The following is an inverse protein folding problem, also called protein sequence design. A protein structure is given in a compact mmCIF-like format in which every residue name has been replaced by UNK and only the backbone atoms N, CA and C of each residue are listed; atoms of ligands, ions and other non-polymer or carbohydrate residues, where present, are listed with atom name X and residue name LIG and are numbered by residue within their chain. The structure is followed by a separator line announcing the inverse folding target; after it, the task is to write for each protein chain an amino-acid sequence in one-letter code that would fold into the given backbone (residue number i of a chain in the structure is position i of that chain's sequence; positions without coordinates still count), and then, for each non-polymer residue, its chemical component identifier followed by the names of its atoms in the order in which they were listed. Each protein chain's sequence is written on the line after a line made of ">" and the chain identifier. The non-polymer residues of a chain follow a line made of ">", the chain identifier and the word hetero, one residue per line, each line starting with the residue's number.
data_IF_437204532830
#
_entry.id   IF_437204532830
#
_cell.length_a   1.000
_cell.length_b   1.000
_cell.length_c   1.000
_cell.angle_alpha   90.00
_cell.angle_beta   90.00
_cell.angle_gamma   90.00
#
_symmetry.space_group_name_H-M   'P 1'
#
loop_
_entity.id
_entity.type
_entity.pdbx_description
1 polymer ?
#
# COMPACT_ATOMS: atom_id res chain seq x y z
N UNK A 1 16.28 -3.38 36.95
CA UNK A 1 15.95 -2.13 37.54
C UNK A 1 14.56 -2.12 37.36
N UNK A 2 14.10 -1.94 38.22
CA UNK A 2 12.03 -2.49 38.39
C UNK A 2 11.26 -0.68 37.76
N UNK A 3 10.07 -1.25 37.50
CA UNK A 3 9.21 0.03 37.23
C UNK A 3 8.99 0.60 38.46
N UNK A 4 8.88 0.74 39.68
CA UNK A 4 8.88 1.79 40.93
C UNK A 4 10.32 2.46 40.76
N UNK A 5 11.49 1.63 40.43
CA UNK A 5 12.91 2.43 41.14
C UNK A 5 12.47 3.56 39.56
N UNK A 6 12.46 3.22 38.29
CA UNK A 6 12.23 3.92 37.24
C UNK A 6 11.84 5.06 37.41
N UNK A 7 10.36 4.76 37.91
CA UNK A 7 9.31 5.39 38.08
C UNK A 7 10.09 6.83 38.77
N UNK A 8 10.10 6.15 40.40
CA UNK A 8 10.63 7.46 41.06
C UNK A 8 12.20 8.22 41.22
N UNK A 9 12.99 7.62 40.05
CA UNK A 9 14.05 8.11 39.61
C UNK A 9 13.63 9.37 38.42
N UNK A 10 12.63 9.04 37.80
CA UNK A 10 11.56 9.84 36.35
C UNK A 10 11.13 11.06 37.05
N UNK A 11 10.48 10.75 38.24
CA UNK A 11 9.91 11.54 39.11
C UNK A 11 11.05 12.82 39.75
N UNK A 12 11.96 12.25 40.31
CA UNK A 12 13.43 13.50 40.56
C UNK A 12 14.03 13.95 39.31
N UNK A 13 13.72 13.85 38.34
CA UNK A 13 14.42 14.67 37.24
C UNK A 13 15.10 13.49 36.47
N UNK A 14 15.55 12.82 36.78
CA UNK A 14 16.23 12.00 35.67
C UNK A 14 15.67 11.38 34.86
N UNK A 15 16.17 11.60 33.42
CA UNK A 15 15.40 11.65 31.82
C UNK A 15 15.85 10.00 31.01
N UNK A 16 17.12 9.89 31.57
CA UNK A 16 18.19 8.93 30.54
C UNK A 16 18.55 7.77 31.34
N UNK A 17 17.71 6.51 30.76
CA UNK A 17 17.92 5.18 31.43
C UNK A 17 18.26 4.26 29.91
N UNK A 18 19.29 4.95 29.46
CA UNK A 18 19.89 4.41 28.19
C UNK A 18 20.47 2.75 29.07
N UNK A 19 19.79 2.05 27.88
CA UNK A 19 20.31 0.40 28.45
C UNK A 19 19.81 -0.33 29.53
N UNK A 20 19.36 -0.01 29.95
CA UNK A 20 18.84 -0.58 31.50
C UNK A 20 17.62 -1.77 31.17
N UNK A 21 17.51 -2.83 31.84
CA UNK A 21 16.76 -3.75 32.01
C UNK A 21 15.75 -3.12 32.54
N UNK A 22 14.34 -3.49 31.76
CA UNK A 22 12.84 -3.56 32.35
C UNK A 22 11.89 -4.31 31.57
N UNK A 23 12.70 -5.75 31.67
CA UNK A 23 11.80 -6.71 31.24
C UNK A 23 10.51 -7.14 31.75
N UNK A 24 9.49 -7.16 30.83
CA UNK A 24 8.67 -7.48 31.95
C UNK A 24 7.69 -6.81 32.84
N UNK A 25 8.21 -5.30 32.69
CA UNK A 25 7.95 -4.19 33.74
C UNK A 25 6.45 -3.75 33.67
N UNK A 26 5.84 -3.34 34.42
CA UNK A 26 4.62 -3.11 34.50
C UNK A 26 4.79 -1.44 34.96
N UNK A 27 4.69 -0.59 33.36
CA UNK A 27 4.83 0.55 33.58
C UNK A 27 3.23 0.99 32.75
N UNK A 28 2.19 0.66 32.78
CA UNK A 28 0.45 0.94 32.49
C UNK A 28 0.77 2.20 32.61
N UNK A 29 -0.34 3.12 31.88
CA UNK A 29 -0.51 4.38 32.22
C UNK A 29 0.20 5.33 33.00
N UNK A 30 1.94 4.92 32.67
CA UNK A 30 2.90 5.90 33.01
C UNK A 30 3.20 6.79 32.09
N UNK A 31 3.62 8.18 33.12
CA UNK A 31 3.91 9.23 32.21
C UNK A 31 5.43 9.38 32.02
N UNK A 32 6.02 9.37 30.83
CA UNK A 32 7.30 8.85 30.73
C UNK A 32 7.56 9.73 28.96
N UNK A 33 6.94 11.05 28.78
CA UNK A 33 7.40 12.03 28.38
C UNK A 33 8.87 12.42 28.12
N UNK A 34 9.25 12.06 26.69
CA UNK A 34 10.80 12.53 26.22
C UNK A 34 11.52 11.63 27.51
N UNK A 35 11.51 10.56 27.70
CA UNK A 35 11.89 9.53 28.63
C UNK A 35 13.41 8.69 27.54
N UNK A 36 14.65 9.21 27.63
CA UNK A 36 15.50 8.08 27.02
C UNK A 36 15.50 6.66 27.62
N UNK A 37 15.23 5.83 26.53
CA UNK A 37 15.16 4.27 27.23
C UNK A 37 15.98 3.60 26.12
N UNK A 38 17.06 4.60 25.17
CA UNK A 38 17.40 3.61 23.79
C UNK A 38 17.94 2.70 24.72
N UNK A 39 18.60 1.65 23.78
CA UNK A 39 18.72 0.21 23.65
C UNK A 39 18.20 -0.31 24.93
N UNK A 40 17.42 -0.06 25.96
CA UNK A 40 16.64 -0.77 26.72
C UNK A 40 16.15 -2.15 26.78
N UNK A 41 16.16 -2.61 27.73
CA UNK A 41 15.37 -4.04 27.70
C UNK A 41 13.78 -3.96 27.86
N UNK A 42 13.10 -4.16 27.49
CA UNK A 42 11.56 -3.56 27.69
C UNK A 42 10.79 -4.84 27.08
N UNK A 43 11.59 -6.38 26.75
CA UNK A 43 10.85 -7.27 26.36
C UNK A 43 10.03 -7.55 26.71
N UNK A 44 8.43 -8.18 26.58
CA UNK A 44 7.46 -8.61 27.54
C UNK A 44 6.97 -6.91 28.21
N UNK A 45 7.40 -6.24 28.52
CA UNK A 45 6.78 -5.03 29.21
C UNK A 45 5.50 -4.73 28.87
N UNK A 46 4.73 -4.40 30.32
CA UNK A 46 3.31 -3.66 29.98
C UNK A 46 3.34 -2.69 29.69
N UNK A 47 2.81 -1.11 28.65
CA UNK A 47 3.10 -0.20 28.54
C UNK A 47 1.54 0.29 28.33
N UNK A 48 0.50 -0.29 28.38
CA UNK A 48 -1.10 -0.22 28.04
C UNK A 48 -0.83 1.41 28.82
N UNK A 49 -1.56 2.34 27.71
CA UNK A 49 -2.19 3.05 28.13
C UNK A 49 -1.04 4.18 28.20
N UNK A 50 0.30 4.16 28.45
CA UNK A 50 1.50 4.69 28.51
C UNK A 50 1.83 6.16 27.70
N UNK A 51 1.99 7.25 28.49
CA UNK A 51 2.47 8.32 27.61
C UNK A 51 4.19 8.33 27.18
N UNK A 52 4.31 8.17 26.42
CA UNK A 52 5.83 7.98 25.95
C UNK A 52 6.14 9.13 24.29
N UNK A 53 5.32 9.91 24.58
CA UNK A 53 4.86 11.05 23.67
C UNK A 53 7.03 11.31 23.59
N UNK A 54 7.57 11.80 22.65
CA UNK A 54 8.83 12.49 22.17
C UNK A 54 9.80 11.06 22.90
N UNK A 55 9.58 10.20 23.16
CA UNK A 55 10.48 8.94 24.46
C UNK A 55 11.25 8.72 22.64
N UNK A 56 12.80 8.39 23.32
CA UNK A 56 13.98 8.21 22.78
C UNK A 56 13.57 6.29 23.42
N UNK A 57 13.63 5.48 22.09
CA UNK A 57 12.92 3.99 22.58
C UNK A 57 14.42 3.50 20.91
N UNK A 58 14.80 4.16 20.37
CA UNK A 58 16.32 3.89 19.64
C UNK A 58 16.51 2.52 19.86
N UNK A 59 16.72 1.23 19.01
CA UNK A 59 17.60 0.38 18.86
C UNK A 59 16.82 -0.36 20.66
N UNK A 60 15.92 0.28 21.46
CA UNK A 60 15.18 -1.10 22.37
C UNK A 60 14.71 -2.28 21.84
N UNK A 61 15.10 -3.11 23.32
CA UNK A 61 13.72 -4.57 23.11
C UNK A 61 12.61 -3.67 23.20
N UNK A 62 11.56 -4.02 22.13
CA UNK A 62 10.14 -3.94 22.89
C UNK A 62 9.77 -5.20 22.52
N UNK A 63 9.91 -6.59 22.38
CA UNK A 63 9.46 -7.77 21.76
C UNK A 63 8.24 -8.38 22.49
N UNK A 64 7.15 -8.73 21.74
CA UNK A 64 6.05 -9.18 22.91
C UNK A 64 5.47 -8.14 24.16
N UNK A 65 5.90 -6.85 23.86
CA UNK A 65 5.91 -6.12 24.88
C UNK A 65 4.35 -5.65 24.39
N UNK A 66 2.85 -5.44 25.58
CA UNK A 66 2.05 -4.70 25.23
C UNK A 66 1.92 -2.86 25.20
N UNK A 67 1.72 -2.48 24.26
CA UNK A 67 1.79 -0.74 24.08
C UNK A 67 0.31 -0.92 23.69
N UNK A 68 -1.02 -1.50 23.82
CA UNK A 68 -2.27 -1.11 23.53
C UNK A 68 -2.08 0.22 23.97
N UNK A 69 -2.80 1.16 23.16
CA UNK A 69 -3.36 2.32 23.24
C UNK A 69 -2.48 3.27 24.01
N UNK A 70 -0.68 2.89 24.68
CA UNK A 70 -0.03 3.82 24.49
C UNK A 70 0.45 5.03 23.52
N UNK A 71 0.91 6.04 23.98
CA UNK A 71 1.11 7.30 22.94
C UNK A 71 2.83 7.50 22.53
N UNK A 72 2.87 7.20 22.06
CA UNK A 72 4.47 7.18 21.14
C UNK A 72 4.68 8.53 19.71
N UNK A 73 3.67 9.33 20.36
CA UNK A 73 3.48 10.67 19.18
C UNK A 73 4.75 11.09 19.41
N UNK A 74 5.93 11.03 17.91
CA UNK A 74 7.15 11.94 17.82
C UNK A 74 7.96 11.11 18.62
N UNK A 75 7.91 9.99 18.87
CA UNK A 75 9.01 8.62 19.50
C UNK A 75 10.31 8.57 18.19
N UNK A 76 11.20 8.38 19.09
CA UNK A 76 12.30 7.86 18.33
C UNK A 76 12.33 5.93 18.27
N UNK A 77 11.96 5.35 17.62
CA UNK A 77 11.67 4.36 17.62
C UNK A 77 12.89 3.67 16.61
N UNK A 78 13.79 4.60 16.44
CA UNK A 78 15.07 3.99 15.06
C UNK A 78 15.37 2.41 15.70
N UNK A 79 15.75 1.64 14.70
CA UNK A 79 16.01 0.36 14.92
C UNK A 79 15.55 -0.47 16.12
N UNK A 80 14.20 -0.19 16.89
CA UNK A 80 13.99 -0.78 17.88
C UNK A 80 13.57 -2.08 17.61
N UNK A 81 13.24 -3.17 18.62
CA UNK A 81 12.69 -4.37 18.08
C UNK A 81 11.17 -4.45 18.62
N UNK A 82 10.29 -4.64 17.55
CA UNK A 82 8.63 -4.49 18.01
C UNK A 82 8.32 -5.82 17.30
N UNK A 83 8.78 -6.90 17.13
CA UNK A 83 8.05 -7.99 16.56
C UNK A 83 7.49 -8.70 17.87
N UNK A 84 6.23 -8.83 17.41
CA UNK A 84 5.33 -9.82 18.36
C UNK A 84 4.72 -8.87 19.28
N UNK A 85 4.92 -7.42 19.18
CA UNK A 85 4.45 -6.18 20.26
C UNK A 85 3.09 -5.88 19.75
N UNK A 86 2.17 -6.01 20.82
CA UNK A 86 0.77 -4.95 20.77
C UNK A 86 1.05 -3.87 21.17
N UNK A 87 0.73 -3.07 19.54
CA UNK A 87 0.14 -1.89 19.16
C UNK A 87 -0.60 -1.36 19.21
N UNK A 88 -2.13 -2.33 19.50
CA UNK A 88 -3.74 -1.75 19.22
C UNK A 88 -4.23 -0.72 19.65
N UNK A 89 -4.25 0.08 18.97
CA UNK A 89 -4.98 1.41 19.31
C UNK A 89 -3.55 2.72 19.21
N UNK A 90 -2.41 2.05 19.25
CA UNK A 90 -1.00 2.93 19.53
C UNK A 90 -1.35 4.42 18.87
N UNK A 91 -1.14 5.82 19.00
CA UNK A 91 -0.63 6.92 18.86
C UNK A 91 0.58 7.02 18.07
N UNK A 92 1.57 6.64 16.97
CA UNK A 92 2.29 6.90 16.22
C UNK A 92 2.50 7.90 15.58
N UNK A 93 1.95 9.38 15.88
CA UNK A 93 1.81 10.31 14.64
C UNK A 93 3.36 10.26 14.65
N UNK A 94 3.88 10.95 13.57
CA UNK A 94 4.77 11.34 13.40
C UNK A 94 6.16 10.92 13.87
N UNK A 95 5.95 9.64 14.59
CA UNK A 95 7.17 8.78 15.06
C UNK A 95 8.10 8.38 14.11
N UNK A 96 9.24 8.23 14.58
CA UNK A 96 10.51 7.91 13.57
C UNK A 96 10.56 6.31 13.28
N UNK A 97 10.06 5.18 12.83
CA UNK A 97 10.08 3.68 12.87
C UNK A 97 10.85 3.40 12.09
N UNK A 98 11.98 4.09 11.28
CA UNK A 98 13.26 3.61 10.29
C UNK A 98 13.88 2.28 10.86
N UNK A 99 13.85 1.63 9.72
CA UNK A 99 14.63 0.29 10.14
C UNK A 99 14.02 -0.13 11.74
N UNK A 100 13.19 -0.37 12.28
CA UNK A 100 12.58 -1.30 12.99
C UNK A 100 11.42 -2.48 12.79
N UNK A 101 11.93 -3.37 13.38
CA UNK A 101 11.44 -4.93 13.26
C UNK A 101 9.64 -4.69 13.39
N UNK A 102 8.90 -4.70 13.25
CA UNK A 102 7.46 -4.73 13.43
C UNK A 102 7.15 -6.47 13.00
N UNK A 103 7.90 -7.08 12.70
CA UNK A 103 7.14 -8.39 11.93
C UNK A 103 6.15 -9.49 13.20
N UNK A 104 5.13 -9.83 12.21
CA UNK A 104 4.16 -9.94 12.89
C UNK A 104 3.14 -8.89 14.34
N UNK A 105 3.87 -7.90 14.41
CA UNK A 105 3.47 -6.65 15.45
C UNK A 105 1.51 -6.76 14.82
N UNK A 106 0.68 -6.24 16.31
CA UNK A 106 -0.53 -6.13 16.07
C UNK A 106 -0.80 -4.85 15.81
N UNK A 107 -0.70 -3.87 14.83
CA UNK A 107 -1.38 -2.77 14.37
C UNK A 107 -2.58 -2.01 14.46
N UNK A 108 -3.58 -2.87 14.34
CA UNK A 108 -4.91 -2.97 14.79
C UNK A 108 -5.25 -1.53 14.94
N UNK A 109 -6.40 -0.79 14.00
CA UNK A 109 -6.46 0.64 14.60
C UNK A 109 -5.19 1.39 14.78
N UNK A 110 -3.97 1.27 14.68
CA UNK A 110 -3.29 2.43 15.28
C UNK A 110 -3.10 3.32 14.07
N UNK A 111 -2.58 4.51 15.10
CA UNK A 111 -2.18 5.68 13.96
C UNK A 111 -1.28 6.18 13.90
N UNK A 112 -0.86 6.24 12.43
CA UNK A 112 1.13 6.08 12.07
C UNK A 112 0.55 7.80 10.83
N UNK A 113 -0.22 8.54 11.64
CA UNK A 113 -0.11 9.60 10.33
C UNK A 113 1.25 9.99 10.13
N UNK A 114 1.93 10.53 9.31
CA UNK A 114 3.28 11.13 8.62
C UNK A 114 4.52 10.36 9.87
N UNK A 115 4.02 8.83 9.93
CA UNK A 115 5.09 8.39 10.41
C UNK A 115 6.50 7.95 9.74
N UNK A 116 7.73 7.78 9.99
CA UNK A 116 8.71 7.39 9.00
C UNK A 116 9.15 6.00 9.01
N UNK A 117 7.95 5.34 8.37
CA UNK A 117 8.81 3.78 8.13
C UNK A 117 9.64 3.14 6.82
N UNK A 118 10.23 4.05 7.00
CA UNK A 118 11.61 3.71 5.66
C UNK A 118 12.44 2.84 6.35
N UNK A 119 12.67 1.54 5.12
CA UNK A 119 13.38 0.56 6.09
C UNK A 119 12.99 -0.63 6.83
N UNK A 120 11.34 0.03 7.49
CA UNK A 120 11.02 -0.90 8.67
C UNK A 120 10.06 -2.13 7.87
N UNK A 121 10.53 -3.27 8.85
CA UNK A 121 9.65 -4.48 8.68
C UNK A 121 8.53 -4.73 9.13
N UNK A 122 7.34 -4.90 8.67
CA UNK A 122 6.32 -5.12 8.97
C UNK A 122 5.85 -6.13 8.20
N UNK A 123 6.42 -7.47 8.02
CA UNK A 123 5.63 -8.58 7.26
C UNK A 123 5.25 -9.15 7.89
N UNK A 124 3.93 -9.75 7.23
CA UNK A 124 2.98 -10.44 8.86
C UNK A 124 2.14 -9.93 9.71
N UNK A 125 2.33 -8.17 9.86
CA UNK A 125 2.22 -7.55 10.36
C UNK A 125 0.72 -7.31 10.35
N UNK A 126 -0.33 -6.91 11.58
CA UNK A 126 -1.70 -6.91 11.48
C UNK A 126 -2.02 -5.17 11.29
N UNK A 127 -2.33 -4.47 10.09
CA UNK A 127 -2.32 -3.12 10.17
C UNK A 127 -4.12 -2.84 9.87
N UNK A 128 -4.95 -3.81 10.33
CA UNK A 128 -6.63 -3.57 9.94
C UNK A 128 -6.97 -2.40 10.74
N UNK A 129 -7.26 -1.65 9.50
CA UNK A 129 -8.07 -0.20 10.28
C UNK A 129 -7.14 0.78 10.54
N UNK A 130 -5.92 0.99 10.48
CA UNK A 130 -4.72 1.77 10.53
C UNK A 130 -4.89 2.56 10.01
N UNK A 131 -4.09 3.89 10.28
CA UNK A 131 -4.41 5.57 9.64
C UNK A 131 -2.74 5.59 9.55
N UNK A 132 -2.58 5.41 7.78
CA UNK A 132 -0.91 5.52 8.03
C UNK A 132 -0.89 6.68 6.31
N UNK A 133 -2.50 7.70 6.55
CA UNK A 133 -2.00 9.38 5.72
C UNK A 133 -0.65 9.83 5.86
N UNK A 134 -0.12 10.23 4.88
CA UNK A 134 1.20 10.77 4.59
C UNK A 134 2.24 9.85 5.09
N UNK A 135 2.28 8.70 5.32
CA UNK A 135 3.45 7.81 5.93
C UNK A 135 4.15 7.76 4.89
N UNK A 136 5.67 7.71 5.64
CA UNK A 136 6.42 7.82 4.51
C UNK A 136 7.80 6.53 4.51
N UNK A 137 7.17 5.33 3.77
CA UNK A 137 8.01 4.19 3.24
C UNK A 137 8.76 4.02 1.95
N UNK A 138 9.03 5.32 1.33
CA UNK A 138 9.75 5.17 0.38
C UNK A 138 11.36 4.57 0.36
N UNK A 139 11.59 3.87 -1.06
CA UNK A 139 12.86 3.22 -0.77
C UNK A 139 13.72 3.95 -0.82
N UNK A 140 14.86 4.11 -0.08
CA UNK A 140 16.14 4.78 -0.36
C UNK A 140 17.63 3.58 -0.72
N UNK A 141 18.04 4.66 -1.81
CA UNK A 141 19.95 3.99 -2.15
C UNK A 141 19.48 2.65 -2.47
N UNK A 142 18.02 2.44 -3.01
CA UNK A 142 17.86 1.08 -3.93
C UNK A 142 18.55 -0.52 -2.77
N UNK A 143 18.27 -0.02 -1.55
CA UNK A 143 19.12 -1.06 -0.79
C UNK A 143 17.96 -1.48 0.17
N UNK A 144 17.12 -0.29 0.68
CA UNK A 144 16.25 -0.16 1.77
C UNK A 144 14.98 -0.25 1.26
N UNK A 145 14.06 -1.37 1.28
CA UNK A 145 12.71 -0.87 1.60
C UNK A 145 11.55 -1.65 2.15
N UNK A 146 10.95 -0.73 2.16
CA UNK A 146 9.93 -1.40 3.32
C UNK A 146 8.90 -2.18 3.14
N UNK A 147 9.13 -3.15 4.10
CA UNK A 147 9.07 -4.63 3.72
C UNK A 147 7.36 -5.11 4.79
N UNK A 148 6.46 -5.31 3.64
CA UNK A 148 5.01 -5.39 4.06
C UNK A 148 4.14 -6.46 3.51
N UNK A 149 5.70 -7.57 2.70
CA UNK A 149 5.26 -8.63 2.93
C UNK A 149 3.93 -9.51 3.25
N UNK A 150 2.72 -9.83 2.90
CA UNK A 150 1.67 -10.51 3.97
C UNK A 150 1.30 -10.23 4.93
N UNK A 151 1.30 -8.78 5.19
CA UNK A 151 0.66 -8.01 6.26
C UNK A 151 -0.85 -8.01 5.70
N UNK A 152 -1.34 -7.80 6.72
CA UNK A 152 -3.04 -7.28 6.93
C UNK A 152 -3.35 -6.04 6.86
N UNK A 153 -3.80 -5.00 5.51
CA UNK A 153 -3.92 -3.44 5.88
C UNK A 153 -5.87 -3.42 5.06
N UNK A 154 -6.29 -4.77 5.44
CA UNK A 154 -7.45 -4.31 5.44
C UNK A 154 -7.98 -3.37 5.69
N UNK A 155 -9.13 -2.20 4.79
CA UNK A 155 -9.54 -0.90 5.14
C UNK A 155 -8.21 0.09 6.01
N UNK A 156 -7.38 -0.08 5.90
CA UNK A 156 -6.62 1.11 6.31
C UNK A 156 -6.45 2.27 5.44
N UNK A 157 -5.96 3.55 6.22
CA UNK A 157 -6.07 4.29 4.93
C UNK A 157 -4.79 5.26 5.04
N UNK A 158 -4.63 4.63 4.10
CA UNK A 158 -3.12 4.83 3.06
C UNK A 158 -2.80 6.31 2.28
N UNK A 159 -3.74 7.01 2.38
CA UNK A 159 -4.07 8.96 1.50
C UNK A 159 -2.74 9.43 1.58
N UNK A 160 -2.76 9.05 0.17
CA UNK A 160 -1.13 10.19 0.20
C UNK A 160 0.42 9.44 1.07
N UNK A 161 0.29 8.58 1.01
CA UNK A 161 1.23 7.06 1.89
C UNK A 161 2.27 7.47 0.74
N UNK A 162 3.56 7.48 0.79
CA UNK A 162 4.38 7.25 -0.25
C UNK A 162 5.30 5.90 0.02
N UNK A 163 5.03 5.00 -0.54
CA UNK A 163 5.05 3.69 -1.14
C UNK A 163 5.92 3.39 -2.23
N UNK A 164 7.17 4.42 -2.51
CA UNK A 164 7.65 4.57 -3.80
C UNK A 164 8.94 2.84 -3.59
N UNK A 165 8.78 2.24 -4.62
CA UNK A 165 9.99 1.16 -4.32
C UNK A 165 9.47 -0.34 -3.09
N UNK A 166 8.22 0.09 -2.40
CA UNK A 166 7.95 -0.77 -1.05
C UNK A 166 7.66 -2.12 -1.93
N UNK A 167 8.10 -3.67 -0.17
CA UNK A 167 7.34 -4.91 -0.90
C UNK A 167 6.08 -4.94 -0.36
N UNK A 168 5.06 -4.60 -1.01
CA UNK A 168 3.76 -4.95 -1.09
C UNK A 168 3.46 -6.41 -1.30
N UNK A 169 4.20 -7.63 -1.43
CA UNK A 169 3.44 -8.68 -2.18
C UNK A 169 3.00 -9.56 -1.42
N UNK A 170 1.68 -9.99 -1.70
CA UNK A 170 0.81 -10.89 -1.10
C UNK A 170 0.37 -10.39 -0.05
N UNK A 171 0.10 -8.65 -0.01
CA UNK A 171 -0.51 -7.76 1.00
C UNK A 171 -2.26 -8.04 1.15
N UNK A 172 -2.92 -8.33 2.24
CA UNK A 172 -4.20 -8.13 1.75
C UNK A 172 -4.85 -6.46 2.11
N UNK A 173 -5.00 -5.85 1.12
CA UNK A 173 -5.53 -4.27 1.32
C UNK A 173 -6.97 -3.70 0.85
N UNK A 174 -7.54 -5.17 0.77
CA UNK A 174 -9.02 -5.11 0.81
C UNK A 174 -9.90 -3.95 1.33
N UNK A 175 -10.85 -3.39 0.55
CA UNK A 175 -11.36 -2.41 0.98
C UNK A 175 -10.02 -1.32 1.64
N UNK A 176 -8.94 -0.98 1.48
CA UNK A 176 -7.80 0.26 1.67
C UNK A 176 -8.22 1.40 1.07
N UNK A 177 -8.03 2.75 1.50
CA UNK A 177 -7.65 3.89 1.03
C UNK A 177 -6.32 3.96 0.54
N UNK A 178 -6.34 3.81 -0.94
CA UNK A 178 -4.56 4.12 -1.39
C UNK A 178 -4.95 5.62 -2.03
N UNK A 179 -5.74 6.15 -1.87
CA UNK A 179 -6.07 7.51 -2.95
C UNK A 179 -5.04 8.72 -2.77
N UNK A 180 -4.62 9.03 -4.16
CA UNK A 180 -3.06 9.68 -3.81
C UNK A 180 -2.03 9.24 -3.59
N UNK A 181 -1.83 8.00 -3.17
CA UNK A 181 -0.97 7.54 -2.62
C UNK A 181 0.26 7.49 -3.61
N UNK A 182 1.58 7.31 -3.11
CA UNK A 182 2.41 6.81 -4.42
C UNK A 182 2.81 5.41 -4.54
N UNK A 183 2.79 4.51 -5.43
CA UNK A 183 3.45 3.43 -5.67
C UNK A 183 4.40 3.22 -6.37
N UNK A 184 5.13 4.36 -7.08
CA UNK A 184 6.23 4.20 -7.97
C UNK A 184 6.74 2.89 -7.70
N UNK A 185 7.28 2.21 -8.57
CA UNK A 185 8.35 0.43 -8.59
C UNK A 185 7.73 -0.55 -7.66
N UNK A 186 6.67 -0.39 -7.15
CA UNK A 186 6.68 -1.08 -5.76
C UNK A 186 5.97 -2.03 -6.17
N UNK A 187 6.71 -3.35 -5.09
CA UNK A 187 5.60 -4.77 -5.59
C UNK A 187 4.58 -4.89 -4.88
N UNK A 188 3.20 -5.01 -5.43
CA UNK A 188 2.35 -5.52 -5.64
C UNK A 188 1.96 -6.67 -5.51
N UNK A 189 2.69 -7.65 -6.57
CA UNK A 189 2.38 -8.91 -6.76
C UNK A 189 1.77 -9.67 -5.62
N UNK A 190 0.69 -10.70 -6.14
CA UNK A 190 0.13 -11.33 -5.79
C UNK A 190 -1.12 -10.66 -4.82
N UNK A 191 -1.12 -9.34 -4.71
CA UNK A 191 -1.85 -8.74 -3.44
C UNK A 191 -3.20 -8.57 -3.58
N UNK A 192 -4.11 -8.28 -2.62
CA UNK A 192 -5.69 -8.35 -2.39
C UNK A 192 -6.01 -7.03 -2.49
N UNK A 193 -6.38 -6.28 -3.51
CA UNK A 193 -6.96 -5.19 -3.75
C UNK A 193 -8.46 -4.87 -4.26
N UNK A 194 -8.86 -5.95 -3.55
CA UNK A 194 -10.58 -6.12 -3.58
C UNK A 194 -11.48 -5.28 -2.79
N UNK A 195 -12.02 -4.20 -3.77
CA UNK A 195 -12.99 -3.30 -3.08
C UNK A 195 -12.08 -1.53 -2.81
N UNK A 196 -10.67 -1.71 -2.97
CA UNK A 196 -9.59 -0.89 -2.87
C UNK A 196 -9.45 0.15 -3.62
N UNK A 197 -9.57 1.62 -3.04
CA UNK A 197 -9.66 2.76 -3.64
C UNK A 197 -8.06 3.37 -3.54
N UNK A 198 -8.01 2.92 -5.11
CA UNK A 198 -6.92 3.79 -5.96
C UNK A 198 -6.87 5.55 -6.61
N UNK A 199 -7.95 6.36 -6.41
CA UNK A 199 -8.04 6.92 -7.07
C UNK A 199 -7.03 8.23 -7.23
N UNK A 200 -6.64 8.51 -8.23
CA UNK A 200 -5.43 9.44 -8.57
C UNK A 200 -3.80 9.13 -7.64
N UNK A 201 -3.96 7.69 -7.34
CA UNK A 201 -2.68 6.77 -6.91
C UNK A 201 -1.77 6.88 -8.12
N UNK A 202 -0.29 7.03 -7.83
CA UNK A 202 0.73 7.10 -8.82
C UNK A 202 1.46 5.35 -8.63
N UNK A 203 0.95 5.08 -10.02
CA UNK A 203 1.59 3.48 -9.63
C UNK A 203 2.36 3.40 -11.12
N UNK A 204 3.03 3.95 -11.37
CA UNK A 204 4.15 4.10 -12.38
C UNK A 204 5.17 3.22 -11.99
N UNK A 205 5.78 2.21 -13.20
CA UNK A 205 6.38 1.31 -13.20
C UNK A 205 6.37 0.12 -12.00
N UNK A 206 5.11 0.12 -11.29
CA UNK A 206 4.74 -0.99 -10.38
C UNK A 206 4.41 -2.59 -11.03
N UNK A 207 4.76 -3.14 -10.21
CA UNK A 207 4.36 -4.92 -10.12
C UNK A 207 3.14 -5.21 -9.79
N UNK A 208 2.24 -5.57 -10.94
CA UNK A 208 0.69 -5.58 -10.49
C UNK A 208 0.44 -7.49 -10.77
N UNK A 209 1.62 -8.36 -10.81
CA UNK A 209 1.80 -9.46 -11.55
C UNK A 209 0.75 -10.46 -10.49
N UNK A 210 -0.52 -11.08 -11.05
CA UNK A 210 -1.67 -11.76 -10.53
C UNK A 210 -2.14 -11.29 -8.90
N UNK A 211 -1.84 -10.08 -8.98
CA UNK A 211 -2.83 -9.05 -8.37
C UNK A 211 -4.70 -9.17 -8.04
N UNK A 212 -5.21 -9.26 -7.58
CA UNK A 212 -6.53 -9.11 -7.28
C UNK A 212 -6.89 -7.32 -7.11
N UNK A 213 -7.53 -7.20 -8.02
CA UNK A 213 -8.00 -5.41 -8.29
C UNK A 213 -9.58 -5.53 -8.25
N UNK A 214 -10.19 -6.96 -7.78
CA UNK A 214 -11.57 -6.74 -8.46
C UNK A 214 -12.43 -5.60 -7.68
N UNK A 215 -13.48 -4.65 -8.50
CA UNK A 215 -14.16 -3.95 -8.03
C UNK A 215 -13.27 -2.91 -7.78
N UNK A 216 -12.03 -2.61 -7.76
CA UNK A 216 -11.30 -1.93 -7.02
C UNK A 216 -11.27 -0.42 -8.03
N UNK A 217 -11.35 1.02 -7.12
CA UNK A 217 -11.72 2.26 -7.91
C UNK A 217 -9.73 2.85 -8.43
N UNK A 218 -10.28 2.59 -9.42
CA UNK A 218 -8.14 3.71 -10.47
C UNK A 218 -8.62 4.81 -10.88
N UNK A 219 -9.95 5.27 -10.68
CA UNK A 219 -10.12 6.48 -11.38
C UNK A 219 -9.19 7.65 -11.47
N UNK A 220 -8.66 8.00 -12.27
CA UNK A 220 -7.28 9.08 -12.97
C UNK A 220 -6.06 8.44 -12.38
N UNK A 221 -5.89 7.15 -12.02
CA UNK A 221 -4.80 6.67 -11.72
C UNK A 221 -3.68 6.69 -12.94
N UNK A 222 -2.44 6.68 -12.28
CA UNK A 222 -1.64 6.73 -13.38
C UNK A 222 -0.44 5.27 -13.44
N UNK A 223 -0.87 4.53 -14.56
CA UNK A 223 0.10 3.32 -14.39
C UNK A 223 1.09 2.33 -15.54
N UNK A 224 1.79 4.11 -15.78
CA UNK A 224 2.48 4.15 -16.99
C UNK A 224 3.55 3.22 -16.65
N UNK A 225 3.87 1.90 -18.06
CA UNK A 225 4.88 1.27 -17.45
C UNK A 225 4.62 0.06 -16.76
N UNK A 226 3.29 0.10 -15.96
CA UNK A 226 3.22 -1.06 -14.60
C UNK A 226 3.00 -2.39 -15.70
N UNK A 227 3.29 -4.06 -14.76
CA UNK A 227 3.04 -4.72 -15.09
C UNK A 227 1.58 -5.64 -14.52
N UNK A 228 0.50 -5.48 -14.96
CA UNK A 228 -0.51 -6.38 -14.48
C UNK A 228 -1.16 -7.57 -15.16
N UNK A 229 0.18 -8.41 -15.37
CA UNK A 229 0.26 -9.60 -16.20
C UNK A 229 -0.64 -10.39 -15.52
N UNK A 230 -1.59 -11.26 -15.65
CA UNK A 230 -2.38 -12.15 -14.99
C UNK A 230 -3.38 -12.00 -13.98
N UNK A 231 -3.52 -10.30 -14.04
CA UNK A 231 -4.26 -9.51 -12.71
C UNK A 231 -5.89 -9.75 -12.84
N UNK A 232 -6.35 -10.01 -11.85
CA UNK A 232 -7.75 -9.97 -11.84
C UNK A 232 -8.52 -8.55 -11.63
N UNK A 233 -8.73 -7.85 -12.68
CA UNK A 233 -9.20 -6.78 -12.61
C UNK A 233 -10.78 -6.44 -13.24
N UNK A 234 -11.35 -7.62 -12.77
CA UNK A 234 -13.37 -8.02 -12.82
C UNK A 234 -13.77 -6.64 -12.00
N UNK A 235 -15.18 -5.85 -13.64
CA UNK A 235 -15.33 -4.53 -12.48
C UNK A 235 -14.85 -3.30 -12.19
N UNK A 236 -13.20 -3.65 -12.22
CA UNK A 236 -12.50 -2.37 -11.55
C UNK A 236 -13.14 -1.29 -12.90
N UNK A 237 -12.71 0.23 -11.80
CA UNK A 237 -12.99 1.30 -12.53
C UNK A 237 -12.16 2.37 -12.57
N UNK A 238 -11.38 2.65 -14.20
CA UNK A 238 -10.56 2.79 -14.55
C UNK A 238 -10.41 4.54 -15.37
N UNK A 239 -12.13 5.18 -15.52
CA UNK A 239 -12.03 6.01 -15.81
C UNK A 239 -10.99 7.50 -15.81
N UNK A 240 -10.64 7.81 -16.60
CA UNK A 240 -10.00 8.97 -17.13
C UNK A 240 -8.02 8.49 -16.51
N UNK A 241 -8.48 7.07 -16.24
CA UNK A 241 -6.67 6.37 -15.76
C UNK A 241 -5.67 6.69 -17.34
N UNK A 242 -4.47 6.89 -16.97
CA UNK A 242 -3.33 7.25 -17.75
C UNK A 242 -2.17 5.85 -17.15
N UNK A 243 -2.60 5.29 -18.72
CA UNK A 243 -1.43 3.86 -18.06
C UNK A 243 -0.75 3.19 -19.89
N UNK A 244 -0.27 3.94 -20.48
CA UNK A 244 0.59 3.97 -21.46
C UNK A 244 1.58 2.68 -21.18
N UNK A 245 2.15 2.23 -22.38
CA UNK A 245 2.67 1.39 -22.46
C UNK A 245 3.02 -0.14 -20.98
N UNK A 246 1.41 -0.30 -20.50
CA UNK A 246 1.20 -0.76 -19.32
C UNK A 246 1.06 -2.39 -20.19
N UNK A 247 1.65 -3.47 -19.23
CA UNK A 247 1.23 -5.30 -19.51
C UNK A 247 0.10 -5.30 -18.75
N UNK A 248 -0.87 -5.66 -19.62
CA UNK A 248 -1.94 -6.16 -18.98
C UNK A 248 -2.26 -7.98 -19.96
N UNK A 249 -1.24 -8.71 -20.07
CA UNK A 249 -1.01 -9.71 -20.48
C UNK A 249 -1.78 -10.69 -20.00
N UNK A 250 -2.98 -11.64 -20.57
CA UNK A 250 -3.99 -12.63 -19.52
C UNK A 250 -4.80 -11.89 -18.64
N UNK A 251 -4.41 -10.76 -18.37
CA UNK A 251 -5.47 -10.32 -17.14
C UNK A 251 -7.15 -10.01 -17.83
N UNK A 252 -8.00 -10.36 -16.46
CA UNK A 252 -9.51 -10.15 -16.61
C UNK A 252 -9.70 -8.94 -16.17
N UNK A 253 -10.46 -8.46 -17.04
CA UNK A 253 -10.89 -6.84 -17.27
C UNK A 253 -12.38 -7.19 -17.65
N UNK A 254 -13.19 -8.58 -17.28
CA UNK A 254 -14.59 -8.59 -17.71
C UNK A 254 -15.07 -7.42 -16.56
N UNK A 255 -16.19 -6.71 -17.08
CA UNK A 255 -17.28 -5.82 -17.21
C UNK A 255 -16.37 -4.85 -16.55
N UNK A 256 -15.22 -4.37 -16.58
CA UNK A 256 -13.97 -3.08 -16.36
C UNK A 256 -14.51 -2.29 -17.00
N UNK A 257 -14.77 -0.61 -16.00
CA UNK A 257 -14.96 0.96 -16.55
C UNK A 257 -13.97 1.64 -17.21
N UNK A 258 -13.19 1.19 -18.26
CA UNK A 258 -12.22 1.86 -19.40
C UNK A 258 -12.51 3.22 -19.59
N UNK A 259 -13.77 4.21 -19.63
CA UNK A 259 -14.15 5.30 -20.25
C UNK A 259 -13.35 6.60 -20.27
N UNK A 260 -12.78 6.90 -21.71
CA UNK A 260 -11.61 8.24 -21.89
C UNK A 260 -10.54 7.37 -20.93
N UNK A 261 -9.75 6.69 -20.69
CA UNK A 261 -8.94 5.54 -20.29
C UNK A 261 -7.70 6.14 -21.82
N UNK A 262 -6.50 6.21 -21.13
CA UNK A 262 -5.48 6.16 -22.22
C UNK A 262 -4.39 4.88 -22.32
N UNK A 263 -4.42 4.02 -23.04
CA UNK A 263 -3.81 3.11 -22.81
C UNK A 263 -2.68 3.06 -24.29
N UNK A 264 -2.14 3.89 -24.56
CA UNK A 264 -1.22 3.93 -25.95
C UNK A 264 -0.30 3.39 -25.48
N UNK A 265 0.03 1.84 -26.47
CA UNK A 265 1.12 0.98 -26.55
C UNK A 265 0.95 -0.04 -25.99
N UNK A 266 -0.12 -0.15 -24.98
CA UNK A 266 -0.29 -0.95 -24.22
C UNK A 266 -0.29 -2.51 -24.87
N UNK A 267 -0.19 -3.54 -23.99
CA UNK A 267 -0.48 -4.75 -24.24
C UNK A 267 -1.56 -6.19 -23.37
N UNK A 268 -2.35 -5.74 -24.39
CA UNK A 268 -3.15 -7.05 -23.73
C UNK A 268 -3.65 -7.80 -24.57
N UNK A 269 -2.34 -8.82 -24.62
CA UNK A 269 -2.39 -9.97 -25.31
C UNK A 269 -3.27 -11.25 -24.15
N UNK A 270 -3.96 -11.51 -24.47
CA UNK A 270 -4.85 -12.79 -24.21
C UNK A 270 -5.75 -12.22 -23.36
N UNK A 271 -5.80 -11.30 -23.03
CA UNK A 271 -6.72 -10.28 -22.05
C UNK A 271 -8.05 -10.60 -22.01
N UNK A 272 -8.64 -10.40 -20.93
CA UNK A 272 -10.63 -10.87 -21.37
C UNK A 272 -11.16 -9.85 -21.35
N UNK A 273 -11.73 -8.73 -22.14
CA UNK A 273 -12.54 -7.57 -22.11
C UNK A 273 -13.46 -7.66 -22.47
N UNK A 274 -14.37 -9.05 -22.07
CA UNK A 274 -15.58 -9.27 -22.33
C UNK A 274 -16.78 -8.33 -21.36
N UNK A 275 -17.42 -7.69 -22.05
CA UNK A 275 -18.41 -6.63 -21.41
C UNK A 275 -18.06 -5.82 -20.95
N UNK A 276 -16.80 -5.42 -21.50
CA UNK A 276 -15.53 -4.06 -20.68
C UNK A 276 -16.09 -2.94 -21.44
N UNK A 277 -16.50 -1.57 -20.43
CA UNK A 277 -16.51 -0.24 -21.54
C UNK A 277 -15.68 0.45 -21.63
N UNK A 278 -15.05 0.74 -23.25
CA UNK A 278 -13.63 1.34 -23.36
C UNK A 278 -14.19 2.51 -24.52
N UNK A 279 -15.66 2.99 -23.93
CA UNK A 279 -15.81 4.35 -24.58
C UNK A 279 -14.94 5.51 -24.41
N UNK A 280 -14.34 6.39 -25.54
CA UNK A 280 -14.04 7.53 -25.93
C UNK A 280 -12.24 7.04 -24.98
N UNK A 281 -12.00 5.58 -25.44
CA UNK A 281 -10.75 5.25 -25.16
C UNK A 281 -9.44 5.32 -25.64
N UNK A 282 -8.44 5.51 -25.56
CA UNK A 282 -7.65 6.18 -26.25
C UNK A 282 -6.25 4.70 -26.38
N UNK A 283 -6.53 3.82 -27.70
CA UNK A 283 -6.16 2.74 -27.71
C UNK A 283 -4.99 2.92 -29.05
N UNK A 284 -4.19 3.82 -29.35
CA UNK A 284 -3.19 4.22 -30.16
C UNK A 284 -2.05 2.87 -30.18
N UNK A 285 -1.79 2.62 -31.11
CA UNK A 285 -0.86 1.28 -30.81
C UNK A 285 -0.86 0.23 -29.83
N UNK A 286 -2.41 -0.31 -29.63
CA UNK A 286 -2.63 -1.04 -28.60
C UNK A 286 -2.41 -2.62 -29.49
N UNK A 287 -1.31 -3.11 -28.26
CA UNK A 287 -1.73 -4.91 -29.01
C UNK A 287 -2.79 -5.75 -28.55
N UNK A 288 -3.87 -5.93 -29.42
CA UNK A 288 -5.06 -7.21 -28.69
C UNK A 288 -4.62 -8.57 -28.94
N UNK A 289 -3.50 -9.29 -29.21
CA UNK A 289 -3.31 -10.39 -29.83
C UNK A 289 -4.08 -11.65 -28.97
N UNK A 290 -4.92 -12.03 -29.62
CA UNK A 290 -5.87 -13.49 -29.05
C UNK A 290 -6.45 -12.65 -27.56
N UNK A 291 -6.89 -11.12 -27.72
CA UNK A 291 -7.89 -10.88 -26.81
C UNK A 291 -8.97 -11.22 -26.87
N UNK A 292 -9.81 -11.04 -25.67
CA UNK A 292 -11.61 -11.30 -25.81
C UNK A 292 -12.30 -10.22 -25.80
N UNK A 293 -12.80 -9.27 -26.65
CA UNK A 293 -13.49 -7.94 -26.69
C UNK A 293 -15.24 -8.35 -26.88
N UNK A 294 -15.68 -9.59 -26.59
CA UNK A 294 -16.60 -9.88 -26.61
C UNK A 294 -17.73 -9.18 -26.18
N UNK A 295 -19.00 -8.16 -26.65
CA UNK A 295 -19.51 -7.78 -26.25
C UNK A 295 -19.26 -6.24 -25.25
N UNK A 296 -17.98 -6.00 -25.25
CA UNK A 296 -17.44 -4.50 -25.39
C UNK A 296 -17.92 -3.30 -26.23
N UNK A 297 -18.22 -2.43 -25.34
CA UNK A 297 -18.63 -1.09 -25.67
C UNK A 297 -17.38 -0.06 -26.20
N UNK A 298 -16.95 0.04 -27.85
CA UNK A 298 -15.58 0.74 -27.43
C UNK A 298 -16.48 1.74 -28.62
N UNK A 299 -17.43 2.31 -28.61
CA UNK A 299 -18.10 3.52 -29.29
C UNK A 299 -17.24 4.84 -29.03
N UNK A 300 -16.93 5.66 -30.34
CA UNK A 300 -15.95 6.50 -30.26
C UNK A 300 -14.47 6.46 -29.61
N UNK A 301 -13.86 4.98 -29.63
CA UNK A 301 -12.98 4.27 -29.14
C UNK A 301 -11.53 4.80 -30.66
N UNK A 302 -10.63 5.65 -29.78
CA UNK A 302 -9.24 5.84 -31.10
C UNK A 302 -8.71 4.47 -31.22
N UNK A 303 -8.59 3.39 -32.42
CA UNK A 303 -7.59 2.30 -32.52
C UNK A 303 -6.85 2.30 -33.00
N UNK A 304 -6.89 3.81 -33.67
CA UNK A 304 -5.80 4.12 -34.51
C UNK A 304 -4.13 3.36 -34.24
N UNK A 305 -3.94 2.35 -35.50
CA UNK A 305 -2.85 1.61 -35.81
C UNK A 305 -2.39 0.19 -34.41
N UNK A 306 -3.94 0.32 -33.91
CA UNK A 306 -4.04 -0.87 -33.26
C UNK A 306 -4.05 -2.25 -33.68
N UNK A 307 -3.53 -3.31 -33.13
CA UNK A 307 -3.51 -4.82 -33.49
C UNK A 307 -4.68 -5.72 -33.43
N UNK A 308 -5.43 -5.66 -34.11
CA UNK A 308 -6.77 -6.68 -33.39
C UNK A 308 -6.54 -8.06 -34.53
N UNK A 309 -5.47 -8.66 -35.28
CA UNK A 309 -5.93 -9.38 -36.10
C UNK A 309 -6.08 -10.96 -35.92
N UNK A 310 -6.00 -11.22 -34.34
CA UNK A 310 -6.78 -12.07 -33.53
C UNK A 310 -6.85 -11.75 -32.37
N UNK A 311 -7.61 -10.87 -32.09
CA UNK A 311 -8.65 -10.87 -31.18
C UNK A 311 -10.28 -10.66 -31.40
N UNK A 312 -11.16 -11.67 -30.69
CA UNK A 312 -12.11 -11.46 -30.43
C UNK A 312 -13.62 -10.34 -30.41
N UNK A 313 -14.21 -10.23 -31.44
CA UNK A 313 -14.68 -8.76 -31.42
C UNK A 313 -16.74 -8.83 -31.40
N UNK A 314 -17.11 -9.79 -31.40
CA UNK A 314 -18.19 -10.51 -31.11
C UNK A 314 -19.19 -9.97 -30.32
N UNK A 315 -20.22 -9.49 -31.18
CA UNK A 315 -21.10 -8.46 -30.22
C UNK A 315 -20.02 -7.03 -29.88
N UNK A 316 -19.53 -6.80 -30.26
CA UNK A 316 -18.40 -5.49 -29.51
C UNK A 316 -19.38 -4.40 -30.45
N UNK A 317 -19.49 -2.98 -29.67
CA UNK A 317 -19.79 -1.82 -30.44
C UNK A 317 -19.24 -1.16 -30.58
N UNK A 318 -18.98 -1.11 -31.70
CA UNK A 318 -17.77 0.15 -32.18
C UNK A 318 -18.26 1.44 -33.08
N UNK A 319 -19.09 1.68 -33.08
CA UNK A 319 -20.14 3.47 -33.48
C UNK A 319 -19.07 4.01 -32.92
N UNK A 320 -19.18 5.17 -34.04
CA UNK A 320 -17.75 6.22 -34.02
C UNK A 320 -16.60 5.64 -33.63
N UNK A 321 -16.17 4.43 -33.33
CA UNK A 321 -14.69 4.39 -33.41
C UNK A 321 -13.56 4.81 -34.25
N UNK A 322 -12.63 5.05 -34.25
CA UNK A 322 -11.26 4.91 -34.94
C UNK A 322 -11.00 3.71 -35.30
N UNK A 323 -10.57 3.42 -36.47
CA UNK A 323 -10.29 1.98 -36.88
C UNK A 323 -8.91 2.06 -36.75
N UNK A 324 -8.23 0.58 -37.29
CA UNK A 324 -6.52 0.74 -37.14
C UNK A 324 -6.21 1.28 -38.49
N UNK A 325 -6.84 1.75 -39.71
CA UNK A 325 -6.44 2.64 -40.82
C UNK A 325 -6.96 3.78 -40.62
N UNK A 326 -7.21 4.19 -39.42
CA UNK A 326 -7.74 5.49 -39.53
C UNK A 326 -9.24 5.51 -39.96
N UNK A 327 -9.79 4.79 -40.17
CA UNK A 327 -11.36 5.52 -40.76
C UNK A 327 -12.27 5.14 -39.81
N UNK A 328 -13.02 6.03 -39.74
CA UNK A 328 -14.38 6.09 -38.43
C UNK A 328 -15.32 5.24 -38.94
N UNK A 329 -15.64 3.93 -37.99
CA UNK A 329 -16.98 3.24 -38.14
C UNK A 329 -17.75 3.90 -38.07
N UNK A 330 -19.27 3.56 -38.71
CA UNK A 330 -20.09 4.10 -38.37
C UNK A 330 -21.29 3.65 -37.74
#
# INVERSE_FOLDING_TARGET
>A
MDASELLNRYASGETKFTGVNLAGADLSGSDLIGVDLSRADLHSAILVFSYLNRATLSKANLLSSKLSGANLSQADLIGAKLRDADLHGAMLQNADLRSADLTLANLLDANLIDADLRNTNLSGANLTGACLRGANMREENRRYSTNLRGANLRKADLRGANLTGADLAKVDLRGANLSEATLRGADLSEADLDEASLKGAFLTEAKLIGTNLRRANLTNAKLERADATEADLTGADFQGAVMPDIRLIKADLRQAILVAVRLSRADLSRANLQGANLRDAELVDVYFARANLTNADLTHANLTRAELSSANLIGADLRGATLPDGRVYD
#
